data_IF_975577305233
#
_entry.id   IF_975577305233
#
_cell.length_a   1.000
_cell.length_b   1.000
_cell.length_c   1.000
_cell.angle_alpha   90.00
_cell.angle_beta   90.00
_cell.angle_gamma   90.00
#
_symmetry.space_group_name_H-M   'P 1'
#
loop_
_entity.id
_entity.type
_entity.pdbx_description
1 polymer ?
#
# COMPACT_ATOMS: atom_id res chain seq x y z
N UNK A 1 -10.53 -23.45 -9.83
CA UNK A 1 -9.88 -22.86 -10.43
C UNK A 1 -10.14 -21.52 -11.52
N UNK A 2 -10.98 -20.87 -10.64
CA UNK A 2 -11.92 -19.79 -11.23
C UNK A 2 -10.36 -17.98 -10.76
N UNK A 3 -10.16 -18.36 -9.99
CA UNK A 3 -9.32 -16.97 -9.51
C UNK A 3 -7.55 -16.51 -10.23
N UNK A 4 -7.40 -18.59 -10.75
CA UNK A 4 -6.61 -18.35 -11.50
C UNK A 4 -6.94 -17.99 -13.34
N UNK A 5 -8.50 -18.02 -13.29
CA UNK A 5 -8.71 -17.45 -14.56
C UNK A 5 -8.47 -15.37 -14.62
N UNK A 6 -9.00 -15.01 -13.63
CA UNK A 6 -9.18 -13.78 -12.38
C UNK A 6 -7.78 -13.28 -13.27
N UNK A 7 -6.41 -13.73 -12.64
CA UNK A 7 -5.17 -13.09 -13.24
C UNK A 7 -4.76 -13.05 -14.62
N UNK A 8 -5.74 -13.17 -15.57
CA UNK A 8 -5.21 -13.04 -17.47
C UNK A 8 -4.35 -13.18 -17.36
N UNK A 9 -3.21 -14.38 -16.85
CA UNK A 9 -1.72 -14.34 -17.19
C UNK A 9 -0.92 -13.49 -16.43
N UNK A 10 -1.62 -12.73 -16.32
CA UNK A 10 -0.43 -11.08 -15.40
C UNK A 10 0.34 -11.73 -13.99
N UNK A 11 2.08 -11.75 -13.98
CA UNK A 11 2.47 -12.47 -12.84
C UNK A 11 2.31 -11.73 -11.52
N UNK A 12 1.79 -9.78 -11.77
CA UNK A 12 1.39 -9.49 -10.23
C UNK A 12 0.18 -9.70 -9.96
N UNK A 13 -0.49 -9.82 -10.48
CA UNK A 13 -1.99 -10.08 -10.33
C UNK A 13 -2.41 -11.73 -9.62
N UNK A 14 -1.18 -12.76 -9.89
CA UNK A 14 -1.39 -13.53 -9.38
C UNK A 14 -0.89 -13.66 -7.80
N UNK A 15 0.16 -12.54 -7.55
CA UNK A 15 0.94 -12.17 -6.75
C UNK A 15 0.15 -11.66 -5.73
N UNK A 16 -0.36 -10.55 -6.17
CA UNK A 16 -1.30 -9.86 -5.63
C UNK A 16 -2.77 -10.66 -4.67
N UNK A 17 -3.39 -11.27 -5.61
CA UNK A 17 -4.31 -12.44 -5.32
C UNK A 17 -3.43 -13.54 -3.77
N UNK A 18 -2.31 -13.74 -4.11
CA UNK A 18 -1.70 -14.70 -3.63
C UNK A 18 -1.48 -13.73 -2.15
N UNK A 19 -0.70 -13.03 -2.24
CA UNK A 19 -0.96 -11.90 -1.42
C UNK A 19 -2.32 -11.47 0.04
N UNK A 20 -3.03 -11.85 -0.84
CA UNK A 20 -4.90 -11.80 0.15
C UNK A 20 -5.14 -13.03 0.57
N UNK A 21 -5.00 -14.17 -0.32
CA UNK A 21 -5.38 -15.12 0.17
C UNK A 21 -4.38 -16.24 1.23
N UNK A 22 -3.26 -15.82 1.60
CA UNK A 22 -2.10 -15.62 2.15
C UNK A 22 -2.42 -15.94 4.05
N UNK A 23 -3.78 -14.56 3.83
CA UNK A 23 -4.49 -14.52 5.32
C UNK A 23 -5.46 -14.98 5.29
N UNK A 24 -6.29 -16.11 4.74
CA UNK A 24 -7.61 -16.54 4.65
C UNK A 24 -7.57 -18.06 4.83
N UNK A 25 -8.59 -18.13 5.75
CA UNK A 25 -8.11 -19.86 6.49
C UNK A 25 -9.45 -20.36 5.45
N UNK A 26 -10.18 -19.88 5.27
CA UNK A 26 -11.75 -20.73 5.20
C UNK A 26 -11.92 -20.85 3.54
N UNK A 27 -12.69 -21.61 3.41
CA UNK A 27 -12.73 -21.16 1.58
C UNK A 27 -13.61 -20.59 1.18
N UNK A 28 -14.99 -20.08 2.30
CA UNK A 28 -16.08 -18.94 2.07
C UNK A 28 -14.96 -17.79 1.79
N UNK A 29 -13.92 -17.78 2.69
CA UNK A 29 -13.16 -16.65 2.51
C UNK A 29 -12.20 -16.30 1.29
N UNK A 30 -12.08 -17.38 0.61
CA UNK A 30 -11.78 -17.05 -1.01
C UNK A 30 -12.83 -16.76 -2.14
N UNK A 31 -13.98 -17.75 -2.40
CA UNK A 31 -15.22 -17.46 -2.78
C UNK A 31 -15.66 -15.77 -2.52
N UNK A 32 -15.43 -15.71 -1.53
CA UNK A 32 -15.64 -14.00 -1.48
C UNK A 32 -14.87 -12.71 -2.08
N UNK A 33 -13.54 -13.64 -2.33
CA UNK A 33 -12.73 -12.17 -3.17
C UNK A 33 -12.60 -12.97 -4.69
N UNK A 34 -13.18 -14.26 -4.83
CA UNK A 34 -13.35 -14.59 -5.99
C UNK A 34 -14.43 -13.76 -6.73
N UNK A 35 -15.70 -13.81 -5.86
CA UNK A 35 -16.96 -13.35 -6.64
C UNK A 35 -17.51 -11.80 -6.11
N UNK A 36 -16.01 -11.08 -5.96
CA UNK A 36 -16.52 -9.65 -5.36
C UNK A 36 -16.96 -8.93 -6.42
N UNK A 37 -17.99 -8.00 -6.42
CA UNK A 37 -17.93 -7.01 -7.63
C UNK A 37 -16.97 -5.74 -7.89
N UNK A 38 -15.93 -6.00 -7.17
CA UNK A 38 -14.77 -5.30 -7.70
C UNK A 38 -14.35 -5.76 -9.12
N UNK A 39 -14.27 -6.85 -9.34
CA UNK A 39 -14.04 -7.66 -10.52
C UNK A 39 -15.00 -6.81 -12.21
N UNK A 40 -16.01 -6.23 -11.64
CA UNK A 40 -17.28 -6.04 -12.66
C UNK A 40 -17.26 -4.33 -12.68
N UNK A 41 -16.43 -3.62 -11.80
CA UNK A 41 -16.29 -2.23 -12.02
C UNK A 41 -16.29 -1.65 -12.75
N UNK A 42 -16.13 -0.71 -13.72
CA UNK A 42 -15.73 0.29 -14.65
C UNK A 42 -14.04 0.04 -14.57
N UNK A 43 -13.41 -0.09 -15.60
CA UNK A 43 -11.69 0.02 -15.31
C UNK A 43 -11.45 0.40 -16.60
N UNK A 44 -10.58 1.29 -16.81
CA UNK A 44 -9.32 0.86 -18.05
C UNK A 44 -8.47 0.19 -18.56
N UNK A 45 -9.32 -0.13 -19.66
CA UNK A 45 -8.34 -1.71 -20.35
C UNK A 45 -7.85 -2.61 -19.54
N UNK A 46 -7.08 -2.67 -18.15
CA UNK A 46 -6.28 -2.80 -17.60
C UNK A 46 -6.48 -4.45 -16.24
N UNK A 47 -6.62 -5.42 -16.34
CA UNK A 47 -7.16 -6.79 -15.90
C UNK A 47 -6.34 -6.89 -14.57
N UNK A 48 -5.37 -6.04 -14.45
CA UNK A 48 -4.85 -6.08 -13.32
C UNK A 48 -5.57 -5.13 -11.94
N UNK A 49 -5.73 -4.59 -12.69
CA UNK A 49 -6.72 -2.89 -11.63
C UNK A 49 -7.36 -3.85 -10.55
N UNK A 50 -8.39 -4.83 -10.71
CA UNK A 50 -9.80 -5.15 -9.90
C UNK A 50 -8.95 -5.95 -8.86
N UNK A 51 -8.23 -6.37 -9.05
CA UNK A 51 -6.91 -7.83 -8.29
C UNK A 51 -5.86 -6.69 -7.40
N UNK A 52 -5.66 -5.63 -7.75
CA UNK A 52 -4.84 -4.26 -6.74
C UNK A 52 -5.83 -3.73 -5.91
N UNK A 53 -6.90 -3.58 -6.46
CA UNK A 53 -8.37 -2.51 -5.64
C UNK A 53 -8.67 -3.95 -4.72
N UNK A 54 -8.53 -5.18 -4.95
CA UNK A 54 -9.04 -5.82 -3.92
C UNK A 54 -8.18 -6.24 -2.76
N UNK A 55 -6.89 -6.33 -3.30
CA UNK A 55 -5.91 -5.98 -2.31
C UNK A 55 -5.49 -4.96 -0.98
N UNK A 56 -6.16 -3.86 -1.59
CA UNK A 56 -6.70 -3.03 -1.02
C UNK A 56 -7.61 -3.16 0.02
N UNK A 57 -8.94 -3.10 -0.77
CA UNK A 57 -10.26 -3.62 0.47
C UNK A 57 -9.90 -4.97 1.26
N UNK A 58 -9.40 -5.51 1.13
CA UNK A 58 -8.76 -6.66 2.21
C UNK A 58 -7.64 -6.25 3.39
N UNK A 59 -7.09 -4.98 2.59
CA UNK A 59 -6.61 -4.82 4.02
C UNK A 59 -7.59 -3.94 4.96
N UNK A 60 -6.67 -5.24 5.92
CA UNK A 60 -6.97 -4.52 7.46
C UNK A 60 -7.25 -2.45 7.47
N UNK A 61 -8.16 -2.08 8.24
CA UNK A 61 -8.34 -0.59 7.99
C UNK A 61 -7.07 0.47 8.40
N UNK A 62 -6.55 0.35 9.60
CA UNK A 62 -5.40 0.48 9.96
C UNK A 62 -4.15 0.26 9.31
N UNK A 63 -4.16 -0.51 8.46
CA UNK A 63 -2.90 -0.61 7.18
C UNK A 63 -3.50 0.09 6.20
N UNK A 64 -4.60 0.47 6.07
CA UNK A 64 -5.09 1.10 4.35
C UNK A 64 -4.32 2.65 4.53
N UNK A 65 -4.55 3.29 5.42
CA UNK A 65 -4.10 4.51 6.27
C UNK A 65 -2.19 4.71 5.88
N UNK A 66 -1.80 3.63 6.49
CA UNK A 66 -0.18 4.04 6.48
C UNK A 66 0.10 3.48 4.49
N UNK A 67 -0.31 2.14 3.82
CA UNK A 67 -0.46 2.09 2.57
C UNK A 67 -0.48 3.34 1.65
N UNK A 68 -1.51 4.23 1.81
CA UNK A 68 -2.16 5.39 0.85
C UNK A 68 -0.61 6.72 1.28
N UNK A 69 -0.10 6.50 2.68
CA UNK A 69 0.74 7.76 2.44
C UNK A 69 2.18 7.50 1.79
N UNK A 70 2.51 5.93 2.12
CA UNK A 70 3.80 5.62 1.06
C UNK A 70 3.59 6.18 -0.19
N UNK A 71 3.03 7.24 -0.81
CA UNK A 71 2.54 8.01 -2.38
C UNK A 71 3.75 9.08 -2.01
N UNK A 72 4.13 9.35 -0.83
CA UNK A 72 5.47 10.37 -0.71
C UNK A 72 6.83 9.81 -1.13
N UNK A 73 7.18 8.52 -1.39
CA UNK A 73 7.99 7.86 -1.99
C UNK A 73 7.80 8.00 -3.13
N UNK A 74 9.19 8.21 -4.18
CA UNK A 74 8.63 8.48 -5.85
C UNK A 74 8.55 6.78 -6.07
N UNK A 75 8.04 6.91 -7.01
CA UNK A 75 7.81 5.42 -8.11
C UNK A 75 9.08 4.99 -8.18
N UNK A 76 9.42 3.41 -8.25
CA UNK A 76 10.57 2.82 -8.85
C UNK A 76 11.69 3.55 -8.25
N UNK A 77 11.69 4.02 -6.90
CA UNK A 77 12.76 4.19 -5.74
C UNK A 77 12.95 2.47 -4.86
N UNK A 78 14.00 2.42 -5.09
CA UNK A 78 14.77 1.85 -3.96
C UNK A 78 14.92 2.13 -2.23
N UNK A 79 13.71 1.54 -1.46
CA UNK A 79 13.15 2.49 0.08
C UNK A 79 13.89 1.47 0.72
N UNK A 80 15.22 2.31 1.72
CA UNK A 80 15.38 1.63 3.39
C UNK A 80 14.22 0.89 4.54
N UNK A 81 13.61 0.06 4.94
CA UNK A 81 12.41 -0.13 5.46
C UNK A 81 12.69 0.78 6.89
N UNK A 82 13.70 1.05 7.31
CA UNK A 82 14.16 1.78 8.71
C UNK A 82 13.32 3.16 8.28
N UNK A 83 13.57 3.95 7.08
CA UNK A 83 13.21 4.96 6.77
C UNK A 83 11.53 5.28 6.67
N UNK A 84 11.14 3.95 5.79
CA UNK A 84 9.91 4.12 6.39
C UNK A 84 8.64 3.81 7.64
N UNK A 85 9.50 3.24 8.39
CA UNK A 85 8.88 2.74 9.77
C UNK A 85 9.16 4.20 10.49
N UNK A 86 10.32 4.94 10.17
CA UNK A 86 10.71 6.31 10.97
C UNK A 86 9.74 7.37 10.45
N UNK A 87 9.19 7.56 9.18
CA UNK A 87 7.88 8.59 8.65
C UNK A 87 6.91 7.93 9.29
N UNK A 88 6.51 6.76 9.14
CA UNK A 88 4.92 6.04 10.05
C UNK A 88 4.83 6.66 11.75
N UNK A 89 6.05 6.57 11.99
CA UNK A 89 6.45 7.10 13.58
C UNK A 89 6.29 8.54 13.68
N UNK A 90 7.35 9.44 13.10
CA UNK A 90 6.95 10.73 13.05
C UNK A 90 5.29 11.65 12.83
N UNK A 91 5.35 10.76 11.98
CA UNK A 91 3.55 11.30 11.81
C UNK A 91 2.17 11.02 12.49
N UNK A 92 2.81 9.84 13.07
CA UNK A 92 1.81 9.62 14.49
C UNK A 92 1.02 8.64 13.15
N UNK A 93 0.94 7.04 12.29
CA UNK A 93 0.24 6.35 11.80
C UNK A 93 0.56 5.10 12.17
N UNK A 94 1.49 5.02 13.50
CA UNK A 94 1.12 3.58 14.27
C UNK A 94 0.33 3.92 15.89
N UNK A 95 -0.24 3.08 16.12
CA UNK A 95 -1.38 3.05 17.28
C UNK A 95 -0.51 2.94 18.59
N UNK A 96 0.61 2.25 18.67
CA UNK A 96 2.02 1.96 20.06
C UNK A 96 2.50 4.00 20.44
N UNK A 97 3.01 3.83 21.53
CA UNK A 97 3.64 5.06 21.73
C UNK A 97 5.12 4.88 22.49
N UNK A 98 5.42 5.17 22.15
CA UNK A 98 7.58 4.80 22.80
C UNK A 98 8.12 4.10 22.22
N UNK A 99 8.94 3.05 22.89
CA UNK A 99 9.61 1.71 22.43
C UNK A 99 8.74 0.87 21.31
N UNK A 100 7.76 0.58 21.60
CA UNK A 100 6.79 -0.31 20.89
C UNK A 100 6.41 0.38 19.48
N UNK A 101 6.99 1.37 18.98
CA UNK A 101 6.38 2.04 17.76
C UNK A 101 7.41 1.23 16.83
N UNK A 102 8.22 0.95 16.73
CA UNK A 102 9.27 0.31 15.90
C UNK A 102 8.81 -0.87 15.65
N UNK A 103 8.86 -2.03 16.88
CA UNK A 103 7.84 -3.31 16.68
C UNK A 103 6.84 -2.90 16.23
N UNK A 104 5.69 -2.30 16.08
CA UNK A 104 4.71 -2.47 15.26
C UNK A 104 4.31 -1.73 13.91
N UNK A 105 5.53 -0.70 14.03
CA UNK A 105 6.00 -0.12 12.35
C UNK A 105 6.89 -1.72 11.40
N UNK A 106 7.30 -2.40 12.33
CA UNK A 106 8.60 -3.65 11.32
C UNK A 106 6.64 -4.51 11.36
N UNK A 107 5.80 -4.87 12.10
CA UNK A 107 4.56 -5.92 12.13
C UNK A 107 3.78 -4.86 10.85
N UNK A 108 3.97 -3.81 10.83
CA UNK A 108 2.75 -3.41 9.77
C UNK A 108 3.74 -3.14 8.29
N UNK A 109 5.05 -3.18 8.34
CA UNK A 109 6.30 -3.43 7.32
C UNK A 109 5.62 -4.64 6.65
N UNK A 110 6.00 -5.91 7.62
CA UNK A 110 5.99 -7.18 7.03
C UNK A 110 4.75 -8.10 6.84
N UNK A 111 3.20 -7.10 7.32
CA UNK A 111 2.23 -7.40 6.94
C UNK A 111 2.26 -6.44 5.19
N UNK A 112 2.74 -5.73 5.33
CA UNK A 112 2.26 -4.76 3.29
C UNK A 112 3.11 -6.03 2.64
N UNK A 113 4.41 -6.47 3.28
CA UNK A 113 5.25 -6.90 2.45
C UNK A 113 4.32 -8.26 2.29
N UNK A 114 4.20 -8.94 2.97
CA UNK A 114 3.34 -10.05 3.03
C UNK A 114 1.77 -10.38 2.06
N UNK A 115 1.11 -9.16 2.07
CA UNK A 115 0.26 -9.40 0.86
C UNK A 115 0.97 -8.29 -0.56
N UNK A 116 2.54 -8.42 -0.81
CA UNK A 116 3.06 -7.74 -1.76
C UNK A 116 2.63 -6.70 -2.30
N UNK A 117 2.35 -5.49 -1.37
CA UNK A 117 2.45 -4.30 -1.82
C UNK A 117 3.89 -4.17 -1.60
N UNK A 118 5.00 -4.46 -1.57
CA UNK A 118 6.52 -4.61 -1.63
C UNK A 118 7.18 -5.75 -2.01
N UNK A 119 8.42 -5.07 -2.68
CA UNK A 119 8.94 -6.30 -3.80
C UNK A 119 10.56 -5.78 -4.18
N UNK A 120 10.91 -6.73 -4.38
CA UNK A 120 12.13 -6.43 -4.87
C UNK A 120 13.17 -6.37 -3.10
N UNK A 121 12.76 -6.80 -2.33
CA UNK A 121 13.63 -7.57 -1.29
C UNK A 121 15.14 -7.50 -1.03
N UNK A 122 15.89 -7.07 -0.41
CA UNK A 122 17.11 -6.56 -0.52
C UNK A 122 17.94 -6.73 0.97
N UNK A 123 18.60 -7.27 1.27
CA UNK A 123 19.13 -6.97 2.88
C UNK A 123 20.99 -6.81 2.20
N UNK A 124 21.17 -5.09 2.53
CA UNK A 124 22.60 -5.17 2.51
C UNK A 124 23.01 -4.66 3.75
N UNK A 125 24.56 -4.49 4.63
CA UNK A 125 25.11 -3.76 5.61
C UNK A 125 24.30 -4.35 6.60
N UNK A 126 23.18 -5.05 6.62
CA UNK A 126 22.05 -5.29 7.75
C UNK A 126 20.84 -4.45 7.86
N UNK A 127 20.92 -3.98 6.65
CA UNK A 127 19.70 -2.84 6.06
C UNK A 127 19.04 -3.31 5.56
N UNK A 128 17.30 -3.55 5.66
CA UNK A 128 16.62 -4.04 4.22
C UNK A 128 15.51 -2.43 3.39
N UNK A 129 15.95 -3.02 1.50
CA UNK A 129 16.00 -2.31 1.13
C UNK A 129 14.45 -2.81 0.15
N UNK A 130 13.61 -2.21 -0.01
CA UNK A 130 12.19 -2.75 -0.79
C UNK A 130 12.08 -1.80 -1.97
N UNK A 131 11.23 -2.27 -2.46
CA UNK A 131 10.56 -1.18 -3.96
C UNK A 131 9.16 -1.31 -3.82
N UNK A 132 8.32 -0.59 -4.19
CA UNK A 132 6.91 -0.43 -4.31
C UNK A 132 7.11 -0.25 -5.86
N UNK A 133 5.56 -1.15 -6.42
CA UNK A 133 5.13 -1.76 -8.16
C UNK A 133 4.78 -0.55 -8.26
N UNK A 134 5.54 0.32 -9.70
CA UNK A 134 4.39 1.53 -10.25
C UNK A 134 2.71 1.19 -9.93
N UNK A 135 2.32 -0.05 -10.12
CA UNK A 135 0.93 0.11 -10.59
C UNK A 135 0.58 -0.03 -8.87
N UNK A 136 0.95 -0.37 -8.28
CA UNK A 136 0.65 -0.14 -6.57
C UNK A 136 1.32 0.92 -6.23
N UNK A 137 1.74 1.85 -6.86
CA UNK A 137 2.05 3.28 -6.39
C UNK A 137 0.60 3.78 -6.75
N UNK A 138 0.79 3.30 -8.20
CA UNK A 138 -0.54 4.46 -8.64
C UNK A 138 -1.61 4.01 -8.04
N UNK A 139 -2.06 3.37 -7.63
CA UNK A 139 -3.27 2.76 -6.76
C UNK A 139 -3.68 3.35 -5.31
N UNK A 140 -2.39 3.42 -4.64
CA UNK A 140 -1.91 4.71 -3.64
C UNK A 140 -2.26 5.54 -3.85
N UNK A 141 -2.22 6.04 -5.38
CA UNK A 141 -1.96 7.87 -5.52
C UNK A 141 -2.95 8.17 -6.09
N UNK A 142 -3.93 6.74 -6.72
CA UNK A 142 -5.72 7.22 -6.78
C UNK A 142 -6.03 7.52 -5.65
N UNK A 143 -6.26 6.46 -4.74
CA UNK A 143 -6.73 6.37 -3.69
C UNK A 143 -6.57 7.86 -2.47
N UNK A 144 -5.51 8.25 -2.75
CA UNK A 144 -4.56 9.13 -1.43
C UNK A 144 -5.59 10.75 -2.00
N UNK A 145 -5.85 11.08 -3.91
CA UNK A 145 -6.20 11.40 -4.51
C UNK A 145 -8.06 11.59 -3.93
N UNK A 146 -8.14 10.75 -3.98
CA UNK A 146 -10.10 10.74 -3.87
C UNK A 146 -10.13 10.82 -2.15
N UNK A 147 -9.14 10.36 -1.45
CA UNK A 147 -9.49 10.72 0.36
C UNK A 147 -9.06 12.67 0.24
N UNK A 148 -8.41 13.09 -0.04
CA UNK A 148 -7.87 14.94 -0.37
C UNK A 148 -9.10 15.05 -0.79
N UNK A 149 -9.61 14.70 -1.98
CA UNK A 149 -10.87 16.03 -2.02
C UNK A 149 -12.21 15.48 -1.13
N UNK A 150 -12.29 14.60 -0.01
CA UNK A 150 -12.94 14.85 0.83
C UNK A 150 -12.47 15.10 2.34
N UNK A 151 -11.76 15.91 2.61
CA UNK A 151 -11.30 16.10 3.82
C UNK A 151 -10.25 16.73 3.87
N UNK A 152 -10.14 18.19 4.44
CA UNK A 152 -8.86 19.18 4.86
C UNK A 152 -7.56 18.18 5.51
N UNK A 153 -6.81 18.18 4.82
CA UNK A 153 -5.52 17.58 4.49
C UNK A 153 -4.29 18.32 5.89
N UNK A 154 -3.23 17.63 6.46
CA UNK A 154 -2.36 18.27 6.67
C UNK A 154 -1.06 18.19 5.32
N UNK A 155 0.14 19.25 5.42
CA UNK A 155 0.82 18.65 5.14
C UNK A 155 1.60 17.71 5.17
N UNK A 156 2.49 16.58 4.15
CA UNK A 156 3.52 15.44 4.35
C UNK A 156 4.67 16.15 3.72
N UNK A 157 5.59 16.07 4.68
CA UNK A 157 6.80 16.60 4.41
C UNK A 157 7.56 14.84 4.80
N UNK A 158 8.18 14.80 3.33
CA UNK A 158 9.33 13.71 3.90
C UNK A 158 10.77 13.99 3.32
N UNK A 159 11.81 13.63 3.87
CA UNK A 159 13.24 13.74 3.99
C UNK A 159 14.28 12.84 3.18
N UNK A 160 14.40 12.61 1.77
CA UNK A 160 14.91 11.42 1.49
C UNK A 160 16.41 12.03 1.13
N UNK A 161 17.58 11.45 1.24
CA UNK A 161 18.73 11.53 0.95
C UNK A 161 18.97 13.50 0.47
N UNK A 162 18.48 14.18 0.97
CA UNK A 162 18.98 15.58 1.35
C UNK A 162 17.75 16.31 0.44
N UNK A 163 16.43 15.64 -0.16
CA UNK A 163 15.41 16.19 -0.63
C UNK A 163 14.29 16.21 0.20
N UNK A 164 13.51 17.22 0.45
CA UNK A 164 12.56 17.81 0.99
C UNK A 164 11.44 17.76 0.13
N UNK A 165 11.07 16.04 0.14
CA UNK A 165 9.75 16.07 -0.74
C UNK A 165 8.78 16.71 0.37
N UNK A 166 8.16 17.80 0.28
CA UNK A 166 7.16 18.30 0.30
C UNK A 166 5.91 17.79 -0.35
N UNK A 167 4.73 17.33 -0.35
CA UNK A 167 3.75 16.90 -0.91
C UNK A 167 2.73 17.90 0.30
N UNK A 168 2.99 19.27 -0.29
CA UNK A 168 1.70 20.66 -0.35
C UNK A 168 0.68 20.32 -1.21
N UNK A 169 -0.60 20.53 -0.71
CA UNK A 169 -1.39 20.82 -1.86
C UNK A 169 -2.91 22.04 -1.09
N UNK A 170 -2.89 22.49 -1.62
CA UNK A 170 -3.84 23.95 -1.69
C UNK A 170 -4.75 23.81 -0.91
N UNK A 171 -5.03 24.81 0.28
CA UNK A 171 -6.37 25.26 1.04
C UNK A 171 -7.51 25.58 0.24
N UNK A 172 -8.55 24.82 -0.27
CA UNK A 172 -9.43 25.48 -0.17
C UNK A 172 -10.14 26.20 0.63
N UNK A 173 -9.89 28.01 0.51
CA UNK A 173 -10.58 28.75 1.15
C UNK A 173 -11.63 28.82 0.98
N UNK A 174 -12.82 28.17 1.77
CA UNK A 174 -13.89 28.35 1.98
C UNK A 174 -14.36 30.30 1.74
N UNK A 175 -15.02 30.99 1.10
CA UNK A 175 -15.44 32.01 0.38
C UNK A 175 -16.54 32.26 1.95
#
# INVERSE_FOLDING_TARGET
MEIVKKCGGVPLAAKTLGGILCFKREEREWEHVRDSAIWNLPQDESSILPALRLSYHHLPLDLRQRFVYCVVFPKDTEMAKENLITFWMAHGFLLSKGNLELEVGNEVWNELYLRSFFQEIEVKYGETYFKMHDLIHDLATSLFSANTSRGNIRELNANYDGYMMSIGFAKVVSS
#
